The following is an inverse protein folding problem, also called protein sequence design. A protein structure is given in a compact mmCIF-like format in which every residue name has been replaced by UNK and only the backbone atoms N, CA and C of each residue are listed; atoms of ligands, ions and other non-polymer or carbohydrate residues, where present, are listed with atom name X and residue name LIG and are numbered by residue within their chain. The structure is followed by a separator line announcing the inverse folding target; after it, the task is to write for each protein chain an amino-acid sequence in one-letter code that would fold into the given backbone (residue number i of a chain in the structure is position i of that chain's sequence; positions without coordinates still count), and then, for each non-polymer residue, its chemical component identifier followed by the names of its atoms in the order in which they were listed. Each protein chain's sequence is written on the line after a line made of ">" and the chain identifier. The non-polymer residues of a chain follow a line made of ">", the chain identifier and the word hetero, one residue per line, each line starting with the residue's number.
data_IF_399383690854
#
_entry.id   IF_399383690854
#
_cell.length_a   1.000
_cell.length_b   1.000
_cell.length_c   1.000
_cell.angle_alpha   90.00
_cell.angle_beta   90.00
_cell.angle_gamma   90.00
#
_symmetry.space_group_name_H-M   'P 1'
#
loop_
_entity.id
_entity.type
_entity.pdbx_description
1 polymer ?
#
# COMPACT_ATOMS: atom_id res chain seq x y z
N UNK A 1 -10.42 -7.19 7.85
CA UNK A 1 -10.23 -8.75 8.82
C UNK A 1 -11.08 -8.97 9.41
N UNK A 2 -11.62 -10.23 9.50
CA UNK A 2 -12.77 -11.02 10.84
C UNK A 2 -11.78 -11.79 11.62
N UNK A 3 -11.84 -11.43 13.24
CA UNK A 3 -11.48 -12.31 13.85
C UNK A 3 -12.48 -12.72 15.24
N UNK A 4 -12.66 -13.72 15.59
CA UNK A 4 -13.92 -13.82 16.59
C UNK A 4 -15.03 -13.10 16.22
N UNK A 5 -15.77 -12.97 15.32
CA UNK A 5 -17.05 -12.23 14.97
C UNK A 5 -16.59 -10.48 14.96
N UNK A 6 -15.63 -9.87 15.00
CA UNK A 6 -14.95 -8.69 15.38
C UNK A 6 -14.16 -8.28 14.24
N UNK A 7 -14.32 -7.60 13.25
CA UNK A 7 -13.96 -6.90 11.74
C UNK A 7 -12.81 -5.75 12.47
N UNK A 8 -11.92 -5.84 11.95
CA UNK A 8 -10.65 -5.31 12.17
C UNK A 8 -10.61 -4.26 10.26
N UNK A 9 -10.58 -2.95 10.20
CA UNK A 9 -9.90 -2.32 9.13
C UNK A 9 -8.52 -1.85 8.75
N UNK A 10 -7.61 -3.01 8.73
CA UNK A 10 -6.57 -2.71 7.94
C UNK A 10 -6.08 -1.64 6.95
N UNK A 11 -5.12 -0.95 7.22
CA UNK A 11 -4.52 -0.36 5.79
C UNK A 11 -2.89 -0.33 5.40
N UNK A 12 -1.94 -0.20 6.57
CA UNK A 12 -0.61 -0.41 6.43
C UNK A 12 0.03 -1.39 7.46
N UNK A 13 -1.03 -1.69 8.55
CA UNK A 13 -0.73 -2.95 9.27
C UNK A 13 -1.07 -3.83 8.58
N UNK A 14 -0.21 -4.85 8.99
CA UNK A 14 -0.31 -6.06 8.78
C UNK A 14 -0.87 -6.82 9.43
N UNK A 15 -2.09 -8.16 8.78
CA UNK A 15 -2.99 -8.81 9.48
C UNK A 15 -2.72 -9.77 10.83
N UNK A 16 -1.13 -10.16 10.88
CA UNK A 16 -0.56 -10.73 11.81
C UNK A 16 -0.58 -9.70 13.18
N UNK A 17 -1.06 -8.48 13.18
CA UNK A 17 -1.03 -7.74 14.49
C UNK A 17 -1.75 -7.78 15.34
N UNK A 18 -2.96 -8.61 14.99
CA UNK A 18 -3.87 -9.33 15.77
C UNK A 18 -3.58 -10.35 16.60
N UNK A 19 -2.62 -11.03 16.36
CA UNK A 19 -1.73 -12.00 17.52
C UNK A 19 -0.05 -11.51 18.17
N UNK A 20 -0.15 -11.02 19.09
CA UNK A 20 0.89 -10.37 20.11
C UNK A 20 1.94 -11.32 19.93
N UNK A 21 1.81 -12.62 19.80
CA UNK A 21 2.83 -13.66 19.87
C UNK A 21 3.75 -13.70 18.42
N UNK A 22 3.13 -12.45 17.43
CA UNK A 22 4.07 -12.68 16.02
C UNK A 22 4.41 -11.17 15.70
N UNK A 23 5.85 -11.31 14.94
CA UNK A 23 6.23 -10.26 14.94
C UNK A 23 5.76 -9.42 13.52
N UNK A 24 5.59 -8.38 13.32
CA UNK A 24 4.70 -7.75 12.21
C UNK A 24 5.57 -6.95 12.07
N UNK A 25 6.13 -7.26 10.35
CA UNK A 25 6.84 -5.93 9.69
C UNK A 25 6.34 -5.26 8.55
N UNK A 26 6.48 -3.95 8.76
CA UNK A 26 6.49 -3.18 7.76
C UNK A 26 7.92 -2.85 6.70
N UNK A 27 8.13 -3.41 5.45
CA UNK A 27 8.92 -3.77 4.72
C UNK A 27 9.66 -2.49 3.93
N UNK A 28 10.77 -2.55 3.69
CA UNK A 28 11.32 -1.26 2.65
C UNK A 28 10.06 -1.04 1.95
N UNK A 29 9.69 -1.70 0.83
CA UNK A 29 8.53 -1.43 -0.50
C UNK A 29 7.19 -0.76 0.21
N UNK A 30 6.72 -0.86 0.86
CA UNK A 30 5.83 0.06 1.45
C UNK A 30 6.00 1.37 1.51
N UNK A 31 5.18 2.34 1.00
CA UNK A 31 5.40 3.87 1.21
C UNK A 31 4.40 4.16 2.26
N UNK A 32 5.07 5.13 3.54
CA UNK A 32 4.05 4.92 5.14
C UNK A 32 3.81 6.43 4.89
N UNK A 33 2.85 6.69 5.37
CA UNK A 33 2.39 7.77 5.94
C UNK A 33 1.94 7.64 7.40
N UNK A 34 3.19 8.49 8.22
CA UNK A 34 3.17 8.65 9.21
C UNK A 34 1.91 8.77 9.91
N UNK A 35 1.06 9.45 10.17
CA UNK A 35 -0.15 10.18 10.63
C UNK A 35 -1.50 8.90 10.24
N UNK A 36 -1.21 8.05 9.32
CA UNK A 36 -2.07 6.78 8.98
C UNK A 36 -1.92 5.52 9.78
N UNK A 37 -0.14 5.57 10.08
CA UNK A 37 0.05 4.07 10.45
C UNK A 37 -0.12 4.45 12.20
N UNK A 38 0.00 5.58 12.82
CA UNK A 38 -0.35 6.25 13.96
C UNK A 38 -1.20 5.80 14.27
N UNK A 39 -2.45 6.56 13.18
CA UNK A 39 -3.92 6.62 13.89
C UNK A 39 -4.45 5.05 13.72
N UNK A 40 -3.58 3.95 12.74
CA UNK A 40 -4.23 2.38 12.93
C UNK A 40 -3.69 1.86 14.43
N UNK A 41 -2.43 1.85 14.56
CA UNK A 41 -1.84 1.67 15.97
C UNK A 41 -2.33 2.04 17.08
N UNK A 42 -3.34 3.62 16.85
CA UNK A 42 -4.14 3.78 18.04
C UNK A 42 -5.15 3.06 18.13
N UNK A 43 -6.21 3.19 17.29
CA UNK A 43 -7.51 2.36 16.81
C UNK A 43 -7.31 0.90 17.31
N UNK A 44 -6.27 0.16 17.31
CA UNK A 44 -5.51 -1.10 17.51
C UNK A 44 -5.38 -1.14 18.99
N UNK A 45 -4.88 -0.27 19.31
CA UNK A 45 -4.52 -0.14 20.93
C UNK A 45 -5.89 0.27 21.60
N UNK A 46 -7.08 0.99 21.22
CA UNK A 46 -8.09 0.96 21.79
C UNK A 46 -9.04 -0.16 21.64
N UNK A 47 -8.49 -0.97 20.74
CA UNK A 47 -9.19 -2.80 20.92
C UNK A 47 -8.49 -3.27 21.60
N UNK A 48 -7.70 -3.31 22.56
CA UNK A 48 -6.92 -3.95 23.46
C UNK A 48 -5.67 -4.78 22.81
N UNK A 49 -5.26 -4.60 21.75
CA UNK A 49 -4.31 -4.79 20.70
C UNK A 49 -3.15 -4.30 21.20
N UNK A 50 -1.96 -4.36 21.43
CA UNK A 50 -0.82 -3.64 22.10
C UNK A 50 0.09 -2.90 20.67
N UNK A 51 0.24 -3.51 19.98
CA UNK A 51 0.72 -3.62 18.27
C UNK A 51 2.69 -3.37 19.24
N UNK A 52 3.12 -3.75 20.16
CA UNK A 52 4.57 -3.48 20.63
C UNK A 52 5.17 -4.68 19.65
N UNK A 53 4.59 -4.99 19.26
CA UNK A 53 5.30 -6.38 18.02
C UNK A 53 5.39 -5.78 16.32
N UNK A 54 4.87 -5.05 16.40
CA UNK A 54 5.20 -4.27 15.15
C UNK A 54 6.59 -3.63 14.54
N UNK A 55 7.28 -3.73 13.27
CA UNK A 55 8.37 -3.46 13.17
C UNK A 55 8.47 -2.87 11.71
N UNK A 56 8.59 -1.57 11.64
CA UNK A 56 8.89 -0.75 10.80
C UNK A 56 9.95 -0.35 9.96
N UNK A 57 10.20 -0.86 9.07
CA UNK A 57 11.85 0.05 7.73
C UNK A 57 12.04 1.21 8.14
N UNK A 58 13.38 1.32 8.45
CA UNK A 58 13.70 2.59 8.47
C UNK A 58 14.42 2.75 7.38
N UNK A 59 14.04 2.21 5.83
CA UNK A 59 14.38 2.26 4.83
C UNK A 59 13.18 2.67 3.55
N UNK A 60 11.70 2.29 4.27
CA UNK A 60 10.77 2.74 3.64
C UNK A 60 10.38 4.31 3.12
N UNK A 61 9.70 4.61 2.42
CA UNK A 61 9.74 5.85 1.80
C UNK A 61 8.61 6.70 2.56
N UNK A 62 8.80 7.95 3.24
CA UNK A 62 7.81 8.77 3.32
C UNK A 62 6.41 9.62 2.97
N UNK A 63 5.08 8.89 2.95
CA UNK A 63 4.21 10.11 2.33
C UNK A 63 3.96 11.10 2.93
N UNK A 64 4.39 12.23 2.42
CA UNK A 64 3.94 13.80 2.92
C UNK A 64 2.72 14.19 2.31
N UNK A 65 2.56 15.15 3.01
CA UNK A 65 0.96 15.63 2.41
C UNK A 65 0.83 16.14 0.95
N UNK A 66 2.13 16.91 0.17
CA UNK A 66 1.93 17.36 -1.16
C UNK A 66 1.89 16.18 -2.05
N UNK A 67 2.46 14.80 -1.50
CA UNK A 67 1.81 13.83 -2.31
C UNK A 67 0.41 13.56 -2.75
N UNK A 68 0.04 13.72 -1.60
CA UNK A 68 -1.66 13.08 -1.83
C UNK A 68 -2.03 14.54 -2.29
N UNK A 69 -2.11 15.77 -2.62
CA UNK A 69 -2.05 16.75 -3.12
C UNK A 69 -1.61 16.88 -4.80
N UNK A 70 -0.21 16.44 -4.88
CA UNK A 70 -0.80 15.95 -6.21
C UNK A 70 -0.96 15.14 -6.70
N UNK A 71 -1.51 13.85 -6.52
CA UNK A 71 -2.07 12.90 -6.64
C UNK A 71 -3.27 13.59 -7.41
N UNK A 72 -4.02 14.09 -6.47
CA UNK A 72 -5.57 14.76 -6.32
C UNK A 72 -5.70 15.71 -7.55
N UNK A 73 -4.68 16.40 -8.00
CA UNK A 73 -4.39 17.98 -8.65
C UNK A 73 -4.25 16.93 -10.28
N UNK A 74 -3.44 15.56 -10.25
CA UNK A 74 -2.97 14.83 -11.72
C UNK A 74 -4.17 14.50 -11.95
N UNK A 75 -4.85 13.82 -10.84
CA UNK A 75 -6.19 13.28 -11.33
C UNK A 75 -7.31 13.90 -11.76
N UNK A 76 -7.35 15.13 -10.93
CA UNK A 76 -8.36 16.27 -11.35
C UNK A 76 -7.58 16.79 -13.20
N UNK A 77 -6.49 17.25 -13.66
CA UNK A 77 -5.73 17.38 -14.72
C UNK A 77 -6.18 16.31 -15.99
N UNK A 78 -6.44 14.89 -15.38
CA UNK A 78 -6.67 14.22 -16.72
C UNK A 78 -7.75 13.96 -16.82
N UNK A 79 -8.85 14.50 -16.25
CA UNK A 79 -10.01 14.48 -16.74
C UNK A 79 -10.81 13.24 -17.06
N UNK A 80 -11.52 13.01 -17.90
CA UNK A 80 -11.95 11.80 -18.78
C UNK A 80 -10.89 10.31 -18.39
N UNK A 81 -9.63 11.04 -18.80
CA UNK A 81 -8.31 9.86 -18.85
C UNK A 81 -7.70 9.32 -17.43
N UNK A 82 -8.01 10.14 -16.47
CA UNK A 82 -8.34 9.78 -14.60
C UNK A 82 -7.86 8.20 -14.42
N UNK A 83 -7.29 7.41 -13.76
CA UNK A 83 -6.67 6.28 -13.39
C UNK A 83 -7.71 5.86 -12.48
N UNK A 84 -8.42 6.76 -11.55
CA UNK A 84 -8.94 6.44 -10.39
C UNK A 84 -8.14 6.20 -9.04
N UNK A 85 -7.36 7.17 -9.34
CA UNK A 85 -6.32 6.79 -7.83
C UNK A 85 -7.30 7.27 -6.82
N UNK A 86 -6.89 6.47 -5.34
CA UNK A 86 -7.80 6.50 -3.96
C UNK A 86 -7.03 7.84 -3.50
N UNK A 87 -6.64 9.08 -4.45
CA UNK A 87 -5.08 10.20 -3.76
C UNK A 87 -5.04 10.32 -2.64
N UNK A 88 -4.30 9.05 -2.26
CA UNK A 88 -3.50 8.98 -1.03
C UNK A 88 -1.89 9.47 -1.03
N UNK A 89 -1.49 9.90 -2.30
CA UNK A 89 -0.31 9.79 -2.34
C UNK A 89 0.78 9.12 -2.97
N UNK A 90 0.31 8.12 -3.19
CA UNK A 90 1.02 6.64 -3.64
C UNK A 90 1.97 6.59 -4.49
N UNK A 91 1.24 6.64 -5.68
CA UNK A 91 2.11 7.44 -6.95
C UNK A 91 3.08 8.47 -6.72
N UNK A 92 2.79 9.50 -6.61
CA UNK A 92 3.69 10.86 -6.43
C UNK A 92 5.20 9.88 -5.62
N UNK A 93 5.02 9.63 -4.52
CA UNK A 93 5.76 9.17 -3.38
C UNK A 93 7.08 7.75 -3.76
N UNK A 94 6.18 7.01 -5.11
CA UNK A 94 7.08 6.21 -5.83
C UNK A 94 7.75 6.85 -6.75
N UNK A 95 7.18 8.14 -7.06
CA UNK A 95 8.07 8.65 -8.33
C UNK A 95 8.99 9.45 -7.59
N UNK A 96 8.80 9.99 -6.27
CA UNK A 96 9.96 10.50 -5.89
C UNK A 96 11.21 9.52 -5.32
N UNK A 97 11.05 8.63 -4.85
CA UNK A 97 12.05 7.34 -4.85
C UNK A 97 12.64 7.10 -6.07
N UNK A 98 11.49 6.98 -7.10
CA UNK A 98 12.46 6.43 -8.20
C UNK A 98 13.72 8.07 -8.71
N UNK A 99 13.21 9.11 -8.67
CA UNK A 99 13.42 10.26 -8.84
C UNK A 99 14.98 9.95 -8.35
N UNK A 100 14.68 9.49 -6.87
CA UNK A 100 15.96 9.65 -5.62
C UNK A 100 15.99 11.01 -5.19
N UNK A 101 14.90 11.47 -4.54
CA UNK A 101 14.79 12.89 -4.07
C UNK A 101 13.69 12.33 -2.16
N UNK A 102 13.28 11.01 -2.56
CA UNK A 102 12.04 10.68 -1.76
C UNK A 102 12.71 10.81 -0.13
N UNK A 103 12.01 11.16 0.63
CA UNK A 103 12.67 11.13 2.37
C UNK A 103 12.28 9.73 2.82
N UNK A 104 13.00 8.96 3.41
CA UNK A 104 13.07 7.94 3.83
C UNK A 104 12.39 7.43 5.57
N UNK A 105 12.20 6.73 6.09
CA UNK A 105 11.80 6.78 7.47
C UNK A 105 12.97 6.73 8.29
N UNK A 106 14.60 6.32 8.10
CA UNK A 106 15.90 7.26 8.29
C UNK A 106 16.31 8.74 8.53
N UNK A 107 15.60 9.54 7.14
CA UNK A 107 16.45 10.40 7.54
C UNK A 107 14.59 11.41 8.31
N UNK A 108 13.92 10.64 8.71
CA UNK A 108 12.57 11.47 9.54
C UNK A 108 13.42 11.46 10.68
N UNK A 109 13.77 10.33 11.08
CA UNK A 109 14.30 9.76 12.68
C UNK A 109 15.66 10.84 13.02
N UNK A 110 16.34 11.75 11.66
CA UNK A 110 17.17 12.72 12.26
C UNK A 110 16.86 14.30 11.79
N UNK A 111 16.26 14.87 12.92
CA UNK A 111 16.09 15.86 12.54
C UNK A 111 16.38 17.14 11.74
N UNK A 112 17.74 17.52 11.30
CA UNK A 112 18.66 18.20 10.47
C UNK A 112 18.17 17.46 9.02
N UNK A 113 18.90 16.36 9.11
CA UNK A 113 18.43 15.45 7.90
C UNK A 113 16.93 15.73 7.08
N UNK A 114 15.90 15.38 7.76
CA UNK A 114 14.54 15.92 7.79
C UNK A 114 14.07 17.51 7.31
N UNK A 115 14.79 18.28 8.07
CA UNK A 115 14.73 19.58 7.82
C UNK A 115 14.64 20.13 6.41
N UNK A 116 16.40 19.51 6.13
CA UNK A 116 16.86 19.80 4.70
C UNK A 116 16.43 19.18 3.46
N UNK A 117 16.06 17.88 3.72
CA UNK A 117 15.47 16.93 2.68
C UNK A 117 14.22 18.06 2.19
N UNK A 118 13.10 18.07 3.50
CA UNK A 118 12.17 18.77 3.51
C UNK A 118 12.06 19.91 2.98
N UNK A 119 13.17 20.92 2.89
CA UNK A 119 12.90 22.33 2.75
C UNK A 119 13.07 22.33 0.64
N UNK A 120 14.25 21.61 0.57
CA UNK A 120 14.37 21.52 -0.56
C UNK A 120 13.07 20.92 -1.48
N UNK A 121 12.49 19.48 -1.02
CA UNK A 121 11.54 18.97 -1.71
C UNK A 121 10.52 19.83 -1.81
N UNK A 122 9.55 20.54 -0.60
CA UNK A 122 8.55 21.29 -0.46
C UNK A 122 8.74 22.51 -1.72
N UNK A 123 9.88 23.17 -1.27
CA UNK A 123 10.00 24.34 -2.35
C UNK A 123 10.09 23.92 -4.01
N UNK A 124 10.23 22.22 -4.63
CA UNK A 124 9.92 22.09 -6.01
C UNK A 124 8.55 21.90 -5.97
N UNK A 125 8.18 20.88 -5.22
CA UNK A 125 6.67 20.66 -4.96
C UNK A 125 5.42 21.79 -4.57
N UNK A 126 5.80 22.75 -4.38
CA UNK A 126 5.10 24.22 -4.06
C UNK A 126 5.10 25.10 -5.39
N UNK A 127 6.96 24.97 -5.98
CA UNK A 127 6.26 25.23 -7.19
C UNK A 127 5.41 24.57 -8.06
N UNK A 128 5.23 23.06 -8.10
CA UNK A 128 4.73 22.69 -9.31
C UNK A 128 3.31 22.93 -8.65
N UNK A 129 2.64 22.80 -7.85
CA UNK A 129 1.07 22.56 -7.11
C UNK A 129 0.90 24.21 -7.59
N UNK A 130 1.56 25.30 -7.33
CA UNK A 130 1.07 26.65 -7.77
C UNK A 130 1.35 27.17 -9.22
N UNK A 131 2.44 26.95 -9.84
CA UNK A 131 2.35 27.56 -10.84
C UNK A 131 1.55 26.62 -12.22
N UNK A 132 1.61 24.80 -12.10
CA UNK A 132 1.07 24.30 -13.02
C UNK A 132 -0.18 23.91 -12.76
N UNK A 133 -0.69 24.25 -11.07
CA UNK A 133 -2.12 23.38 -10.97
C UNK A 133 -2.64 24.27 -10.08
N UNK A 134 -2.24 25.84 -10.16
CA UNK A 134 -3.15 26.91 -9.14
C UNK A 134 -3.39 26.91 -7.90
N UNK A 135 -2.51 25.46 -7.07
CA UNK A 135 -2.98 24.78 -6.25
C UNK A 135 -2.45 26.02 -4.98
N UNK A 136 -3.13 25.70 -3.46
CA UNK A 136 -2.51 26.37 -2.43
C UNK A 136 -0.96 25.82 -2.15
N UNK A 137 -0.01 26.68 -1.81
CA UNK A 137 1.77 25.95 -1.00
C UNK A 137 1.16 25.27 0.37
N UNK A 138 2.05 24.54 0.65
CA UNK A 138 2.52 24.05 1.44
C UNK A 138 3.42 24.67 2.84
N UNK A 139 2.76 25.05 3.87
CA UNK A 139 4.30 25.91 4.89
C UNK A 139 4.90 24.33 5.43
N UNK A 140 6.15 25.14 5.11
CA UNK A 140 7.87 24.66 5.64
C UNK A 140 7.42 24.06 7.39
N UNK A 141 7.54 25.53 8.34
CA UNK A 141 7.04 24.65 9.59
C UNK A 141 6.25 24.21 10.05
N UNK A 142 4.88 24.29 9.67
CA UNK A 142 3.65 23.40 9.81
C UNK A 142 4.02 21.83 9.51
N UNK A 143 4.31 22.11 8.41
CA UNK A 143 5.31 20.38 7.94
C UNK A 143 6.12 20.07 8.92
N UNK A 144 7.41 20.77 9.26
CA UNK A 144 8.07 20.47 9.55
C UNK A 144 7.68 19.80 11.35
N UNK A 145 7.32 20.70 11.94
CA UNK A 145 6.93 20.23 13.52
C UNK A 145 5.74 19.00 13.38
N UNK A 146 4.67 19.10 13.14
CA UNK A 146 4.12 17.75 12.22
C UNK A 146 5.03 16.73 12.42
N UNK A 147 5.77 16.59 11.02
CA UNK A 147 6.48 15.38 10.98
C UNK A 147 7.69 15.28 11.92
N UNK A 148 8.32 16.29 12.53
CA UNK A 148 9.15 15.34 13.61
C UNK A 148 8.58 15.17 15.30
N UNK A 149 7.08 15.79 15.55
CA UNK A 149 5.92 14.57 16.46
C UNK A 149 6.31 13.70 16.16
N UNK A 150 5.40 13.26 14.70
CA UNK A 150 5.45 11.94 14.23
C UNK A 150 6.35 11.49 14.49
N UNK A 151 7.89 11.51 14.28
CA UNK A 151 9.27 10.72 14.46
C UNK A 151 9.43 10.51 15.58
N UNK A 152 8.59 11.25 16.79
CA UNK A 152 8.76 10.27 18.35
C UNK A 152 7.89 9.48 18.36
N UNK A 153 6.91 9.70 18.04
CA UNK A 153 6.23 8.81 18.08
C UNK A 153 6.22 7.08 17.31
N UNK A 154 6.72 7.55 16.14
CA UNK A 154 7.31 6.04 15.26
C UNK A 154 8.79 5.63 15.88
N UNK A 155 9.26 6.37 16.47
CA UNK A 155 10.76 5.64 16.70
C UNK A 155 10.53 4.70 17.82
N UNK A 156 9.84 4.14 18.24
CA UNK A 156 9.94 2.58 18.75
C UNK A 156 9.86 1.70 18.14
N UNK A 157 9.01 1.66 16.89
CA UNK A 157 9.23 0.57 16.05
C UNK A 157 9.83 0.73 14.55
N UNK A 158 10.93 1.83 14.94
CA UNK A 158 12.10 1.59 13.59
C UNK A 158 12.92 0.54 14.20
N UNK A 159 13.46 0.19 12.70
CA UNK A 159 13.99 -0.59 12.92
C UNK A 159 14.68 -1.25 11.50
N UNK A 160 16.02 -1.90 10.56
CA UNK A 160 16.20 -2.40 9.94
C UNK A 160 15.58 -3.61 9.66
N UNK A 161 14.63 -3.92 9.22
CA UNK A 161 13.79 -4.83 8.66
C UNK A 161 14.52 -6.33 8.28
N UNK A 162 15.65 -6.16 7.57
CA UNK A 162 16.28 -6.94 6.71
C UNK A 162 17.28 -7.83 8.06
N UNK A 163 17.82 -7.13 8.70
CA UNK A 163 18.67 -7.75 9.45
C UNK A 163 17.27 -8.60 10.41
N UNK A 164 16.15 -8.33 10.77
CA UNK A 164 15.18 -8.39 11.98
C UNK A 164 14.50 -9.68 11.14
N UNK A 165 14.54 -9.92 9.75
CA UNK A 165 14.52 -11.14 9.01
C UNK A 165 15.06 -12.08 8.94
N UNK A 166 16.49 -11.53 8.86
CA UNK A 166 17.80 -12.53 8.66
C UNK A 166 17.93 -12.92 9.89
N UNK A 167 17.41 -12.65 10.87
CA UNK A 167 17.25 -13.59 12.33
C UNK A 167 16.37 -14.40 12.51
N UNK A 168 15.22 -14.09 12.24
CA UNK A 168 13.98 -14.98 12.23
C UNK A 168 14.46 -15.92 10.79
N UNK A 169 15.26 -15.45 10.13
CA UNK A 169 15.30 -17.02 9.48
C UNK A 169 16.33 -17.96 9.93
N UNK A 170 16.96 -17.35 10.46
CA UNK A 170 18.62 -18.19 11.08
C UNK A 170 17.84 -18.99 12.73
N UNK A 171 16.73 -18.67 13.04
CA UNK A 171 16.12 -19.05 13.78
C UNK A 171 15.04 -20.02 13.87
N UNK A 172 14.80 -20.49 12.08
CA UNK A 172 14.42 -21.52 11.35
C UNK A 172 13.01 -21.28 11.78
N UNK A 173 12.31 -20.20 11.79
CA UNK A 173 10.88 -19.40 12.14
C UNK A 173 10.38 -19.23 10.53
N UNK A 174 8.82 -19.50 10.34
CA UNK A 174 8.35 -19.18 8.82
C UNK A 174 7.77 -17.71 9.61
N UNK A 175 8.02 -17.44 7.66
CA UNK A 175 7.76 -15.76 7.64
C UNK A 175 6.41 -15.71 6.12
N UNK A 176 4.93 -15.43 6.79
CA UNK A 176 4.32 -15.05 5.80
C UNK A 176 4.48 -13.35 5.31
N UNK A 177 4.86 -13.49 4.02
CA UNK A 177 4.85 -12.31 3.24
C UNK A 177 3.27 -11.75 2.72
N UNK A 178 2.66 -10.90 3.33
CA UNK A 178 1.59 -10.70 2.88
C UNK A 178 1.63 -9.51 1.79
N UNK A 179 1.16 -9.62 0.45
CA UNK A 179 1.10 -9.17 -0.82
C UNK A 179 -0.28 -8.21 -0.30
N UNK A 180 -0.44 -6.97 -1.37
CA UNK A 180 -1.41 -5.91 -1.32
C UNK A 180 -1.54 -5.72 -2.93
N UNK A 181 -3.00 -5.28 -3.07
CA UNK A 181 -3.47 -5.02 -5.00
C UNK A 181 -3.63 -6.54 -5.18
N UNK A 182 -3.26 -6.77 -6.52
CA UNK A 182 -3.51 -7.99 -7.29
C UNK A 182 -2.67 -7.07 -8.71
N UNK A 183 -2.18 -8.79 -9.30
CA UNK A 183 -1.26 -9.04 -10.06
C UNK A 183 -1.39 -8.53 -11.36
N UNK A 184 -2.59 -7.97 -11.99
CA UNK A 184 -2.90 -6.89 -12.60
C UNK A 184 -2.99 -5.59 -12.80
N UNK A 185 -2.93 -4.99 -11.08
CA UNK A 185 -2.39 -4.08 -10.95
C UNK A 185 -0.78 -3.33 -10.91
N UNK A 186 -0.07 -4.65 -11.01
CA UNK A 186 1.28 -4.39 -10.99
C UNK A 186 1.83 -3.38 -12.30
N UNK A 187 2.88 -2.45 -12.19
CA UNK A 187 2.97 -1.43 -12.90
C UNK A 187 3.84 -2.06 -14.35
N UNK A 188 4.62 -3.18 -14.02
CA UNK A 188 5.26 -3.73 -15.23
C UNK A 188 4.25 -4.99 -16.17
N UNK A 189 3.42 -5.76 -15.01
CA UNK A 189 2.72 -6.73 -15.80
C UNK A 189 1.63 -6.43 -15.75
N UNK A 190 0.77 -5.84 -15.41
CA UNK A 190 -0.57 -5.36 -15.32
C UNK A 190 -1.60 -4.28 -16.12
N UNK A 191 -2.53 -4.07 -16.51
CA UNK A 191 -3.60 -3.30 -17.44
C UNK A 191 -2.64 -2.03 -17.77
N UNK A 192 -1.34 -1.69 -17.58
CA UNK A 192 -1.30 -0.02 -17.82
C UNK A 192 -2.38 0.62 -18.79
N UNK A 193 -2.33 1.62 -18.52
CA UNK A 193 -1.85 3.02 -17.26
C UNK A 193 -2.80 2.18 -16.36
N UNK A 194 -3.47 1.55 -15.79
CA UNK A 194 -4.39 1.66 -15.14
C UNK A 194 -4.06 0.32 -14.01
N UNK A 195 -3.32 0.42 -13.16
CA UNK A 195 -1.98 -0.04 -12.27
C UNK A 195 -1.37 0.72 -11.20
N UNK A 196 -1.25 0.10 -10.23
CA UNK A 196 -0.94 0.99 -8.92
C UNK A 196 1.09 1.00 -9.38
N UNK A 197 1.61 2.10 -8.83
CA UNK A 197 3.41 2.46 -8.88
C UNK A 197 4.01 1.54 -8.35
N UNK A 198 3.88 0.21 -8.04
CA UNK A 198 4.49 -0.47 -7.50
C UNK A 198 3.95 -1.85 -8.16
N UNK A 199 5.30 -2.94 -7.53
CA UNK A 199 4.87 -4.63 -8.28
C UNK A 199 4.13 -5.02 -6.91
N UNK A 200 2.93 -5.56 -7.32
CA UNK A 200 2.35 -6.16 -6.32
C UNK A 200 2.61 -8.17 -6.59
N UNK A 201 3.46 -8.47 -7.63
CA UNK A 201 3.91 -9.73 -7.39
C UNK A 201 4.39 -10.48 -6.61
N UNK A 202 4.78 -11.35 -6.45
CA UNK A 202 5.39 -12.16 -5.59
C UNK A 202 6.84 -12.17 -5.71
N UNK A 203 7.23 -11.90 -7.03
CA UNK A 203 9.22 -11.46 -6.87
C UNK A 203 9.17 -10.18 -6.22
N UNK A 204 8.61 -9.21 -5.92
CA UNK A 204 8.70 -8.16 -5.29
C UNK A 204 8.79 -8.18 -3.38
N UNK A 205 8.25 -9.56 -3.10
CA UNK A 205 8.72 -10.08 -1.54
C UNK A 205 9.60 -9.82 -1.08
N UNK A 206 10.87 -10.51 -2.46
CA UNK A 206 12.49 -10.01 -1.74
C UNK A 206 13.05 -8.73 -1.80
N UNK A 207 12.37 -7.89 -2.51
CA UNK A 207 13.31 -6.56 -2.93
C UNK A 207 12.15 -5.91 -2.10
N UNK A 208 11.05 -5.88 -1.82
CA UNK A 208 10.07 -5.17 -0.63
C UNK A 208 10.42 -5.59 0.58
N UNK A 209 10.97 -6.38 1.03
CA UNK A 209 11.16 -6.99 2.54
C UNK A 209 12.72 -7.03 2.40
N UNK A 210 13.39 -6.92 1.85
CA UNK A 210 15.33 -6.73 1.91
C UNK A 210 15.79 -8.52 2.04
N UNK A 211 14.97 -9.07 1.65
CA UNK A 211 15.55 -10.40 2.21
C UNK A 211 16.04 -10.75 0.14
N UNK A 212 16.49 -12.18 0.52
CA UNK A 212 17.08 -13.16 -0.81
C UNK A 212 16.08 -13.37 -1.09
N UNK A 213 16.05 -14.14 -2.42
CA UNK A 213 14.56 -14.49 -3.03
C UNK A 213 14.67 -15.84 -2.48
N UNK A 214 15.53 -16.73 -1.96
CA UNK A 214 15.84 -18.33 -1.67
C UNK A 214 14.81 -18.68 -0.80
N UNK A 215 14.58 -17.12 0.39
CA UNK A 215 13.74 -17.48 1.42
C UNK A 215 11.90 -17.27 0.97
N UNK A 216 11.98 -17.45 -0.59
CA UNK A 216 10.65 -17.63 -0.70
C UNK A 216 10.34 -19.19 -1.22
N UNK A 217 9.50 -19.93 -0.36
CA UNK A 217 9.50 -21.29 -0.32
C UNK A 217 8.42 -21.41 -1.56
N UNK A 218 6.96 -20.97 -0.91
CA UNK A 218 5.84 -20.89 -1.33
C UNK A 218 4.79 -19.92 -1.96
N UNK A 219 3.84 -19.97 -2.46
CA UNK A 219 3.57 -18.69 -2.94
C UNK A 219 2.17 -19.02 -3.76
N UNK A 220 1.07 -18.74 -2.56
CA UNK A 220 -0.62 -18.52 -2.37
C UNK A 220 -1.01 -17.63 -3.41
N UNK A 221 -1.96 -17.95 -4.11
CA UNK A 221 -2.59 -17.14 -4.95
C UNK A 221 -3.70 -17.17 -4.51
N UNK A 222 -4.44 -15.73 -3.96
CA UNK A 222 -6.01 -15.34 -3.22
C UNK A 222 -6.71 -14.95 -4.47
N UNK A 223 -7.77 -15.75 -4.76
CA UNK A 223 -8.30 -15.73 -5.97
C UNK A 223 -9.93 -15.18 -5.08
N UNK A 224 -10.77 -14.45 -5.69
CA UNK A 224 -12.08 -15.02 -5.59
C UNK A 224 -12.75 -15.74 -6.74
N UNK A 225 -13.84 -16.16 -6.61
CA UNK A 225 -14.32 -17.47 -7.61
C UNK A 225 -15.16 -16.29 -8.50
N UNK A 226 -15.27 -14.93 -8.67
CA UNK A 226 -15.80 -14.35 -9.10
C UNK A 226 -14.46 -12.78 -9.49
N UNK A 227 -14.42 -11.86 -10.72
CA UNK A 227 -13.69 -11.08 -10.85
C UNK A 227 -14.27 -9.51 -10.29
N UNK A 228 -13.57 -8.60 -9.62
CA UNK A 228 -14.04 -6.99 -8.95
C UNK A 228 -12.66 -6.03 -9.43
N UNK A 229 -13.37 -5.13 -10.02
CA UNK A 229 -12.31 -4.04 -10.28
C UNK A 229 -12.77 -2.64 -9.67
N UNK A 230 -11.66 -1.74 -8.87
CA UNK A 230 -11.87 -0.23 -8.36
C UNK A 230 -11.48 0.46 -9.12
N UNK A 231 -12.18 1.41 -9.92
CA UNK A 231 -11.41 2.24 -10.74
C UNK A 231 -11.78 2.29 -12.34
N UNK A 232 -10.73 2.49 -13.17
CA UNK A 232 -10.91 2.66 -15.17
C UNK A 232 -10.32 1.70 -15.04
N UNK A 233 -10.36 1.10 -16.62
CA UNK A 233 -9.78 -0.06 -17.16
C UNK A 233 -10.27 -0.66 -17.58
N UNK A 234 -10.04 -1.76 -18.58
CA UNK A 234 -10.38 -3.14 -18.86
C UNK A 234 -10.45 -4.45 -18.33
N UNK A 235 -11.81 -4.72 -18.09
CA UNK A 235 -12.60 -5.47 -17.76
C UNK A 235 -13.49 -6.54 -18.59
N UNK A 236 -12.43 -7.44 -19.18
CA UNK A 236 -13.02 -8.64 -19.95
C UNK A 236 -14.80 -9.20 -19.77
N UNK A 237 -14.82 -9.44 -18.79
CA UNK A 237 -15.78 -10.34 -18.11
C UNK A 237 -16.46 -9.40 -17.19
N UNK A 238 -16.83 -8.58 -17.60
CA UNK A 238 -17.40 -7.35 -16.75
C UNK A 238 -18.84 -7.57 -17.35
N UNK A 239 -19.71 -8.01 -15.76
CA UNK A 239 -21.17 -8.02 -16.10
C UNK A 239 -21.71 -6.20 -15.90
N UNK A 240 -22.59 -5.85 -16.53
CA UNK A 240 -22.57 -4.37 -16.76
C UNK A 240 -24.41 -4.30 -16.54
N UNK A 241 -25.10 -4.67 -16.07
CA UNK A 241 -25.97 -5.33 -15.56
C UNK A 241 -26.53 -4.54 -14.18
N UNK A 242 -27.75 -3.78 -13.97
CA UNK A 242 -27.98 -3.39 -13.03
C UNK A 242 -28.85 -3.85 -11.88
N UNK A 243 -29.63 -5.02 -12.31
CA UNK A 243 -30.41 -5.86 -11.35
C UNK A 243 -30.01 -7.35 -11.72
N UNK A 244 -29.22 -7.86 -12.62
CA UNK A 244 -28.54 -9.06 -13.05
C UNK A 244 -27.83 -9.66 -11.98
N UNK A 245 -27.09 -11.03 -12.40
CA UNK A 245 -25.90 -11.66 -11.84
C UNK A 245 -24.50 -10.56 -11.38
N UNK A 246 -24.23 -9.33 -12.25
CA UNK A 246 -23.42 -8.18 -11.53
C UNK A 246 -23.88 -7.64 -10.38
N UNK A 247 -25.08 -7.11 -10.07
CA UNK A 247 -25.61 -6.39 -9.12
C UNK A 247 -25.52 -7.43 -7.93
N UNK A 248 -26.02 -8.44 -7.88
CA UNK A 248 -26.56 -10.19 -7.21
C UNK A 248 -24.79 -10.13 -6.23
N UNK A 249 -23.81 -10.58 -7.49
CA UNK A 249 -22.16 -10.99 -6.86
C UNK A 249 -21.52 -9.32 -6.03
N UNK A 250 -22.40 -7.91 -6.11
CA UNK A 250 -22.07 -6.48 -5.51
C UNK A 250 -22.42 -7.07 -4.38
N UNK A 251 -23.60 -6.64 -4.20
CA UNK A 251 -24.50 -6.70 -3.05
C UNK A 251 -24.39 -8.40 -2.06
N UNK A 252 -24.44 -9.08 -2.77
CA UNK A 252 -24.06 -10.52 -1.63
C UNK A 252 -22.57 -10.67 -1.12
N UNK A 253 -21.32 -9.92 -2.03
CA UNK A 253 -19.91 -10.09 -1.62
C UNK A 253 -19.80 -9.12 -0.92
N UNK A 254 -20.65 -7.67 -0.76
CA UNK A 254 -20.43 -6.71 -0.15
C UNK A 254 -19.39 -5.71 -0.80
N UNK A 255 -19.39 -5.89 -2.32
CA UNK A 255 -18.14 -5.50 -3.06
C UNK A 255 -18.27 -3.74 -3.03
N UNK A 256 -17.83 -3.49 -1.81
CA UNK A 256 -17.45 -1.47 -2.29
C UNK A 256 -16.17 -1.35 -1.77
N UNK A 257 -15.56 -0.30 -2.15
CA UNK A 257 -14.29 -0.14 -1.30
C UNK A 257 -13.92 0.23 0.30
N UNK A 258 -13.28 -0.23 0.89
CA UNK A 258 -13.32 -0.47 2.51
C UNK A 258 -12.72 1.34 2.31
N UNK A 259 -12.09 1.87 2.13
CA UNK A 259 -11.81 3.43 2.10
C UNK A 259 -12.64 4.61 1.65
N UNK A 260 -13.22 3.98 0.61
CA UNK A 260 -13.97 5.37 -0.23
C UNK A 260 -15.64 4.63 -0.45
N UNK A 261 -15.86 3.27 -0.28
CA UNK A 261 -16.94 3.43 0.08
C UNK A 261 -17.78 3.22 -1.47
N UNK A 262 -16.69 3.59 -2.76
CA UNK A 262 -17.07 3.39 -4.24
C UNK A 262 -17.64 2.05 -4.07
N UNK A 263 -19.08 1.23 -4.92
CA UNK A 263 -19.19 0.33 -5.88
C UNK A 263 -18.01 -0.24 -6.76
N UNK A 264 -17.63 -1.65 -6.42
CA UNK A 264 -16.45 -2.55 -7.01
C UNK A 264 -17.47 -2.64 -8.62
N UNK A 265 -17.04 -2.80 -9.65
CA UNK A 265 -17.38 -3.74 -11.23
C UNK A 265 -16.87 -4.93 -10.62
N UNK A 266 -17.62 -5.51 -10.92
CA UNK A 266 -18.21 -7.17 -10.73
C UNK A 266 -18.40 -8.03 -12.21
N UNK A 267 -18.11 -8.64 -12.21
CA UNK A 267 -17.69 -10.00 -13.46
C UNK A 267 -17.48 -10.97 -13.23
N UNK A 268 -17.58 -12.10 -14.52
CA UNK A 268 -17.06 -13.45 -14.30
C UNK A 268 -15.79 -13.74 -13.74
N UNK A 269 -15.25 -14.89 -13.37
CA UNK A 269 -14.14 -15.19 -13.20
C UNK A 269 -13.45 -15.58 -14.27
N UNK A 270 -12.08 -14.59 -14.61
CA UNK A 270 -11.29 -14.58 -16.12
C UNK A 270 -10.38 -15.70 -15.49
N UNK A 271 -10.94 -16.65 -16.16
CA UNK A 271 -9.62 -17.93 -16.10
C UNK A 271 -8.40 -17.89 -17.03
N UNK A 272 -8.39 -16.65 -17.73
CA UNK A 272 -6.91 -16.32 -18.98
C UNK A 272 -6.12 -15.55 -17.94
N UNK A 273 -7.06 -14.59 -17.06
CA UNK A 273 -5.92 -13.47 -16.41
C UNK A 273 -5.58 -14.81 -14.92
N UNK A 274 -6.21 -15.38 -14.74
CA UNK A 274 -5.85 -16.20 -13.40
C UNK A 274 -4.93 -17.29 -14.15
N UNK A 275 -4.57 -17.68 -15.04
CA UNK A 275 -3.79 -18.39 -15.72
C UNK A 275 -2.23 -17.79 -15.48
N UNK A 276 -2.72 -16.43 -16.40
CA UNK A 276 -1.23 -15.55 -16.20
C UNK A 276 -0.45 -15.03 -15.29
N UNK A 277 -1.52 -15.12 -14.28
CA UNK A 277 -1.17 -14.76 -12.73
C UNK A 277 -0.17 -15.93 -12.57
N UNK A 278 -0.83 -17.07 -12.32
CA UNK A 278 -0.18 -18.35 -11.73
C UNK A 278 0.93 -18.26 -12.55
N UNK A 279 1.27 -18.11 -13.36
CA UNK A 279 2.82 -18.40 -14.22
C UNK A 279 3.43 -16.67 -13.47
N UNK A 280 2.89 -15.76 -13.39
CA UNK A 280 3.94 -15.05 -13.49
C UNK A 280 4.33 -14.65 -11.94
N UNK A 281 3.54 -15.71 -11.05
CA UNK A 281 3.93 -15.74 -9.63
C UNK A 281 4.41 -16.77 -9.48
N UNK A 282 4.32 -17.75 -10.03
CA UNK A 282 5.13 -18.77 -9.93
C UNK A 282 3.95 -19.55 -8.67
N UNK A 283 2.80 -19.85 -8.79
CA UNK A 283 1.65 -19.70 -7.72
C UNK A 283 2.00 -21.50 -7.56
N UNK A 284 1.99 -21.71 -6.11
CA UNK A 284 1.87 -23.54 -5.91
C UNK A 284 0.60 -23.96 -5.45
N UNK A 285 -0.25 -23.14 -5.23
CA UNK A 285 -1.61 -23.01 -4.95
C UNK A 285 -2.62 -21.86 -5.08
N UNK A 286 -3.73 -22.33 -5.28
CA UNK A 286 -4.34 -21.10 -5.10
C UNK A 286 -5.80 -21.19 -3.64
N UNK A 287 -5.81 -20.11 -2.83
CA UNK A 287 -6.76 -20.02 -1.81
C UNK A 287 -7.96 -19.33 -2.89
N UNK A 288 -9.34 -20.31 -2.94
CA UNK A 288 -10.21 -19.73 -3.62
C UNK A 288 -11.39 -19.28 -2.61
N UNK A 289 -11.68 -17.61 -3.04
CA UNK A 289 -12.62 -17.06 -1.34
C UNK A 289 -13.87 -17.14 -2.25
N UNK A 290 -15.05 -16.48 -1.41
CA UNK A 290 -16.25 -16.10 -2.00
C UNK A 290 -16.51 -15.64 -3.56
#
# INVERSE_FOLDING_TARGET
>A
VVVNDVSYKLRLLPSGVLYSDKTNVLGNGVVINPGVVLHEIADMKAKGISCDNLVISDRAHVVLPYHARLDELQEAALGCNKIGTTKGGIGPCYMDKVARTGIRICDLMEPDTFAEKLKINLEAKNAIITKIYGGEPFDYETMLQEFLAYAEELRPYIADTGVVLDEIFSEGKNVLFEGAQATFLDIDHGTYPYVTSSNPTAGNASTGSGIGPRYIDHVVGVVKAYTTRVGEGPFVTELLDTDGPGHQIRETGHEYGTVTGRPRRCGWLDAFMLKYSARLNSLNCLAVTR
#
